data_IF_502595138571
#
_entry.id   IF_502595138571
#
_cell.length_a   1.000
_cell.length_b   1.000
_cell.length_c   1.000
_cell.angle_alpha   90.00
_cell.angle_beta   90.00
_cell.angle_gamma   90.00
#
_symmetry.space_group_name_H-M   'P 1'
#
loop_
_entity.id
_entity.type
_entity.pdbx_description
1 polymer ?
#
# COMPACT_ATOMS: atom_id res chain seq x y z
N UNK A 1 -26.56 49.82 10.65
CA UNK A 1 -25.77 48.76 11.25
C UNK A 1 -24.94 48.79 9.76
N UNK A 2 -23.58 49.46 10.46
CA UNK A 2 -22.32 49.32 9.47
C UNK A 2 -21.57 47.94 9.38
N UNK A 3 -22.53 47.15 8.06
CA UNK A 3 -21.43 45.88 7.72
C UNK A 3 -20.37 46.15 7.46
N UNK A 4 -19.14 46.57 8.04
CA UNK A 4 -17.65 46.42 7.44
C UNK A 4 -17.55 45.10 6.84
N UNK A 5 -17.22 44.44 5.59
CA UNK A 5 -16.79 43.52 5.15
C UNK A 5 -15.55 42.95 6.41
N UNK A 6 -15.94 41.61 7.01
CA UNK A 6 -14.64 41.21 7.73
C UNK A 6 -13.51 41.24 6.31
N UNK A 7 -12.33 41.39 7.61
CA UNK A 7 -10.96 41.68 6.31
C UNK A 7 -10.84 40.31 5.80
N UNK A 8 -11.24 40.13 4.79
CA UNK A 8 -10.52 38.83 3.92
C UNK A 8 -9.16 38.63 3.79
N UNK A 9 -8.65 37.47 4.68
CA UNK A 9 -7.43 36.98 4.50
C UNK A 9 -7.51 36.47 2.99
N UNK A 10 -6.18 36.57 2.37
CA UNK A 10 -5.37 36.26 1.03
C UNK A 10 -4.55 35.50 1.31
N UNK A 11 -4.01 34.34 -0.09
CA UNK A 11 -3.06 33.66 0.17
C UNK A 11 -2.15 34.16 -1.34
N UNK A 12 -1.44 34.56 -1.74
CA UNK A 12 -0.64 35.03 -2.65
C UNK A 12 0.31 34.06 -3.66
N UNK A 13 -0.44 33.23 -4.52
CA UNK A 13 0.56 32.16 -4.71
C UNK A 13 1.86 32.27 -5.66
N UNK A 14 2.87 31.54 -6.26
CA UNK A 14 4.02 31.71 -6.84
C UNK A 14 3.42 32.43 -8.09
N UNK A 15 2.30 32.09 -8.91
CA UNK A 15 1.79 32.79 -10.51
C UNK A 15 1.46 33.99 -9.96
N UNK A 16 1.58 34.66 -8.56
CA UNK A 16 0.68 35.68 -8.30
C UNK A 16 -0.91 35.76 -8.33
N UNK A 17 -1.53 34.66 -8.09
CA UNK A 17 -2.76 34.94 -8.15
C UNK A 17 -3.21 35.11 -6.09
N UNK A 18 -4.18 35.86 -6.15
CA UNK A 18 -4.68 36.15 -5.21
C UNK A 18 -5.67 35.46 -4.72
N UNK A 19 -5.88 34.34 -3.64
CA UNK A 19 -7.27 33.85 -3.14
C UNK A 19 -7.52 33.95 -1.89
N UNK A 20 -8.88 34.42 -1.79
CA UNK A 20 -9.57 34.64 -0.40
C UNK A 20 -9.34 32.77 0.28
N UNK A 21 -8.95 33.27 1.54
CA UNK A 21 -9.33 31.92 2.44
C UNK A 21 -9.75 32.92 4.21
N UNK A 22 -10.24 31.56 4.69
CA UNK A 22 -11.06 32.26 6.29
C UNK A 22 -9.54 31.92 7.15
N UNK A 23 -8.82 32.97 7.48
CA UNK A 23 -8.00 33.20 8.23
C UNK A 23 -7.97 31.53 9.55
N UNK A 24 -9.27 31.80 10.06
CA UNK A 24 -9.32 31.06 11.38
C UNK A 24 -9.34 29.64 11.02
N UNK A 25 -9.94 29.23 10.04
CA UNK A 25 -9.71 28.08 9.66
C UNK A 25 -8.02 27.61 8.84
N UNK A 26 -7.54 28.13 8.47
CA UNK A 26 -6.30 27.88 7.72
C UNK A 26 -5.44 28.08 9.13
N UNK A 27 -5.28 28.50 10.39
CA UNK A 27 -4.54 28.66 11.70
C UNK A 27 -5.35 27.51 12.66
N UNK A 28 -6.16 26.67 12.13
CA UNK A 28 -7.12 25.83 12.64
C UNK A 28 -6.39 24.56 13.03
N UNK A 29 -6.13 24.04 10.94
CA UNK A 29 -5.34 23.72 10.91
C UNK A 29 -4.05 23.09 10.17
N UNK A 30 -3.64 23.83 10.23
CA UNK A 30 -2.12 24.22 10.06
C UNK A 30 -1.44 24.73 10.78
N UNK A 31 -0.32 24.18 11.82
CA UNK A 31 0.72 24.76 12.59
C UNK A 31 1.70 25.61 12.43
N UNK A 32 2.02 25.33 10.73
CA UNK A 32 2.87 26.66 9.73
C UNK A 32 2.21 28.10 9.92
N UNK A 33 0.76 27.64 9.25
CA UNK A 33 0.17 29.46 8.92
C UNK A 33 -0.22 29.52 10.55
N UNK A 34 -0.57 28.74 11.63
CA UNK A 34 -1.06 29.73 12.72
C UNK A 34 0.25 30.27 13.08
N UNK A 35 1.80 29.71 13.30
CA UNK A 35 2.97 30.20 14.09
C UNK A 35 2.95 31.41 12.82
N UNK A 36 2.76 31.10 10.90
CA UNK A 36 3.25 32.44 10.45
C UNK A 36 2.18 33.74 10.86
N UNK A 37 1.27 33.58 10.77
CA UNK A 37 0.04 34.39 11.56
C UNK A 37 0.29 34.84 12.81
N UNK A 38 0.99 34.66 13.79
CA UNK A 38 1.04 34.52 14.93
C UNK A 38 2.07 35.59 15.35
N UNK A 39 2.80 35.93 14.09
CA UNK A 39 4.40 36.90 14.41
C UNK A 39 4.32 38.26 14.42
N UNK A 40 4.54 38.91 15.44
CA UNK A 40 4.37 40.52 15.75
C UNK A 40 5.19 40.83 13.79
N UNK A 41 3.76 42.38 13.24
CA UNK A 41 4.04 42.54 12.17
C UNK A 41 3.68 41.84 10.73
N UNK A 42 2.75 40.57 10.87
CA UNK A 42 2.33 39.91 10.31
C UNK A 42 0.89 40.52 10.09
N UNK A 43 0.50 41.86 10.59
CA UNK A 43 -0.96 42.47 9.92
C UNK A 43 -1.22 42.25 8.83
N UNK A 44 -0.31 42.07 7.70
CA UNK A 44 -0.77 42.05 6.26
C UNK A 44 -2.13 40.80 6.27
N UNK A 45 -2.99 41.77 5.71
CA UNK A 45 -3.99 40.60 5.28
C UNK A 45 -3.90 39.47 3.99
N UNK A 46 -2.69 39.34 3.44
CA UNK A 46 -2.09 38.58 2.71
C UNK A 46 -0.11 37.51 3.48
N UNK A 47 -0.77 36.80 2.82
CA UNK A 47 0.43 35.73 3.16
C UNK A 47 1.09 34.51 2.00
N UNK A 48 2.36 35.20 1.06
CA UNK A 48 2.62 34.12 0.15
C UNK A 48 2.93 32.69 0.42
N UNK A 49 2.61 32.30 -0.81
CA UNK A 49 2.80 30.63 -0.60
C UNK A 49 3.81 30.39 -1.70
N UNK A 50 4.49 29.18 -1.97
CA UNK A 50 5.01 29.24 -3.18
C UNK A 50 4.40 28.06 -4.30
N UNK A 51 3.20 27.60 -3.93
CA UNK A 51 2.82 26.12 -4.67
C UNK A 51 1.77 27.57 -5.83
N UNK A 52 1.43 26.85 -6.73
CA UNK A 52 0.33 27.52 -7.94
C UNK A 52 -1.17 27.43 -7.85
N UNK A 53 -1.63 28.08 -7.76
CA UNK A 53 -3.15 28.71 -7.38
C UNK A 53 -3.89 27.18 -7.85
N UNK A 54 -3.33 26.27 -8.84
CA UNK A 54 -4.12 25.05 -8.76
C UNK A 54 -4.25 24.45 -7.59
N UNK A 55 -3.22 24.19 -7.12
CA UNK A 55 -2.53 23.37 -5.82
C UNK A 55 -2.96 24.00 -4.83
N UNK A 56 -3.18 25.26 -4.68
CA UNK A 56 -3.92 26.23 -3.73
C UNK A 56 -5.50 25.76 -3.91
N UNK A 57 -6.00 25.99 -5.01
CA UNK A 57 -7.13 25.49 -4.65
C UNK A 57 -7.31 24.57 -4.57
N UNK A 58 -7.21 23.67 -4.90
CA UNK A 58 -7.37 22.02 -4.81
C UNK A 58 -7.27 21.52 -3.18
N UNK A 59 -6.05 21.69 -2.64
CA UNK A 59 -5.85 22.16 -1.07
C UNK A 59 -7.03 22.19 0.25
N UNK A 60 -7.72 23.69 -0.61
CA UNK A 60 -8.61 24.31 0.16
C UNK A 60 -9.99 23.62 0.16
N UNK A 61 -10.08 22.81 -1.49
CA UNK A 61 -11.09 22.26 -1.50
C UNK A 61 -11.48 20.66 -0.51
N UNK A 62 -9.94 20.16 -0.58
CA UNK A 62 -9.74 18.77 0.54
C UNK A 62 -10.30 19.39 1.60
N UNK A 63 -9.52 20.61 1.97
CA UNK A 63 -9.43 20.79 3.63
C UNK A 63 -11.14 21.35 4.01
N UNK A 64 -12.06 21.62 3.30
CA UNK A 64 -13.21 21.75 3.31
C UNK A 64 -14.11 21.06 2.82
N UNK A 65 -13.06 19.46 3.24
CA UNK A 65 -13.96 17.99 3.38
C UNK A 65 -14.95 17.83 2.04
N UNK A 66 -14.69 18.56 0.79
CA UNK A 66 -15.24 18.68 -0.67
C UNK A 66 -14.69 16.98 -0.99
N UNK A 67 -15.47 16.47 -1.88
CA UNK A 67 -15.23 15.25 -3.03
C UNK A 67 -14.46 15.91 -4.11
N UNK A 68 -13.27 16.30 -3.87
CA UNK A 68 -12.37 16.47 -5.25
C UNK A 68 -12.15 14.95 -5.59
N UNK A 69 -12.58 15.72 -7.35
CA UNK A 69 -11.66 14.22 -8.13
C UNK A 69 -10.56 14.76 -8.51
N UNK A 70 -9.11 13.83 -7.92
CA UNK A 70 -7.50 14.76 -7.61
C UNK A 70 -7.77 13.43 -8.46
N UNK A 71 -6.51 13.77 -9.28
CA UNK A 71 -5.54 12.78 -10.80
C UNK A 71 -4.21 12.77 -9.77
N UNK A 72 -3.23 11.44 -9.96
CA UNK A 72 -2.07 11.31 -9.34
C UNK A 72 -1.37 12.35 -8.89
N UNK A 73 -0.75 13.23 -9.83
CA UNK A 73 -0.23 14.33 -10.05
C UNK A 73 -0.73 15.51 -9.24
N UNK A 74 -1.90 15.85 -9.26
CA UNK A 74 -2.27 16.48 -7.80
C UNK A 74 -2.34 15.82 -6.40
N UNK A 75 -2.20 14.70 -6.02
CA UNK A 75 -2.23 14.08 -5.73
C UNK A 75 -1.32 13.93 -4.93
N UNK A 76 0.12 14.14 -5.14
CA UNK A 76 1.34 13.94 -5.19
C UNK A 76 1.90 15.83 -4.91
N UNK A 77 1.16 16.56 -5.42
CA UNK A 77 1.46 18.21 -5.07
C UNK A 77 0.76 18.35 -4.15
N UNK A 78 -0.40 17.85 -3.47
CA UNK A 78 -0.99 18.19 -2.52
C UNK A 78 -0.70 17.07 -1.29
N UNK A 79 0.29 15.87 -1.07
CA UNK A 79 1.04 15.32 -0.55
C UNK A 79 1.97 16.45 0.19
N UNK A 80 2.50 17.07 -0.59
CA UNK A 80 4.36 17.82 -0.56
C UNK A 80 3.67 19.35 -0.08
N UNK A 81 2.03 19.68 -0.29
CA UNK A 81 1.49 21.11 0.63
C UNK A 81 1.14 20.45 1.60
N UNK A 82 1.12 19.22 1.88
CA UNK A 82 -0.18 18.69 3.13
C UNK A 82 1.66 18.48 4.46
N UNK A 83 2.63 18.20 3.80
CA UNK A 83 3.61 18.19 4.91
C UNK A 83 4.23 19.25 5.16
N UNK A 84 4.53 20.11 4.19
CA UNK A 84 5.03 21.70 3.83
C UNK A 84 4.43 22.30 5.05
N UNK A 85 3.07 22.30 4.91
CA UNK A 85 2.41 23.31 5.51
C UNK A 85 1.91 22.39 6.87
N UNK A 86 2.01 21.27 7.96
CA UNK A 86 1.83 20.85 8.49
C UNK A 86 0.33 20.47 8.88
N UNK A 87 -0.43 20.03 7.78
CA UNK A 87 -2.17 19.78 8.03
C UNK A 87 -2.51 18.19 7.89
N UNK A 88 -1.91 17.72 9.23
CA UNK A 88 -2.37 16.36 9.29
C UNK A 88 -3.71 16.03 8.93
N UNK A 89 -5.37 16.95 9.16
CA UNK A 89 -6.70 16.61 8.48
C UNK A 89 -6.16 16.29 7.04
N UNK A 90 -5.63 17.13 6.36
CA UNK A 90 -5.18 16.70 4.86
C UNK A 90 -4.87 15.19 4.72
N UNK A 91 -3.49 14.91 4.97
CA UNK A 91 -2.87 13.72 4.97
C UNK A 91 -3.94 12.44 4.86
N UNK A 92 -4.21 12.85 6.31
CA UNK A 92 -5.46 11.76 6.45
C UNK A 92 -6.84 11.26 5.01
N UNK A 93 -7.41 12.95 5.01
CA UNK A 93 -7.83 12.70 3.92
C UNK A 93 -7.23 12.29 1.83
N UNK A 94 -6.18 12.48 2.42
CA UNK A 94 -5.35 11.80 0.77
C UNK A 94 -4.85 10.72 0.82
N UNK A 95 -5.00 9.95 2.02
CA UNK A 95 -4.45 8.19 2.46
C UNK A 95 -6.08 7.85 1.55
N UNK A 96 -7.03 8.10 2.40
CA UNK A 96 -8.53 7.94 1.69
C UNK A 96 -8.78 7.65 0.05
N UNK A 97 -8.38 9.17 -0.21
CA UNK A 97 -7.99 9.58 -1.49
C UNK A 97 -6.90 8.32 -2.54
N UNK A 98 -5.84 8.04 -1.98
CA UNK A 98 -4.82 6.81 -2.03
C UNK A 98 -5.52 5.83 -2.48
N UNK A 99 -6.47 5.38 -1.28
CA UNK A 99 -6.89 4.03 -1.48
C UNK A 99 -7.68 3.77 -2.41
N UNK A 100 -8.33 4.85 -2.76
CA UNK A 100 -9.64 4.80 -4.06
C UNK A 100 -8.78 4.20 -5.20
N UNK A 101 -7.23 5.20 -5.48
CA UNK A 101 -6.17 4.81 -6.64
C UNK A 101 -5.89 3.49 -6.62
N UNK A 102 -5.03 2.75 -5.51
CA UNK A 102 -5.19 1.45 -4.91
C UNK A 102 -6.34 0.47 -5.15
N UNK A 103 -7.28 0.56 -5.49
CA UNK A 103 -8.58 0.10 -5.86
C UNK A 103 -8.72 -0.12 -6.86
N UNK A 104 -8.61 0.61 -7.59
CA UNK A 104 -9.14 1.51 -8.74
C UNK A 104 -7.94 0.88 -9.86
N UNK A 105 -6.40 0.75 -9.30
CA UNK A 105 -5.48 0.11 -9.77
C UNK A 105 -4.98 1.29 -11.14
N UNK A 106 -5.15 2.54 -10.67
CA UNK A 106 -4.54 4.13 -11.41
C UNK A 106 -3.21 4.48 -11.15
N UNK A 107 -2.77 4.07 -12.16
CA UNK A 107 -1.12 4.44 -12.17
C UNK A 107 -0.29 3.72 -10.92
N UNK A 108 -0.38 2.99 -10.85
CA UNK A 108 -0.13 1.56 -9.59
C UNK A 108 1.60 2.23 -8.78
N UNK A 109 2.46 2.84 -9.67
CA UNK A 109 3.45 2.84 -9.37
C UNK A 109 3.57 4.19 -8.80
N UNK A 110 2.82 5.20 -8.99
CA UNK A 110 2.68 6.21 -8.56
C UNK A 110 1.84 6.59 -7.41
N UNK A 111 0.92 5.29 -7.58
CA UNK A 111 -0.13 5.49 -6.41
C UNK A 111 0.80 4.69 -5.08
N UNK A 112 1.93 4.31 -5.35
CA UNK A 112 3.06 3.47 -4.58
C UNK A 112 3.69 4.65 -3.58
N UNK A 113 4.38 5.45 -4.74
CA UNK A 113 4.76 6.65 -4.33
C UNK A 113 4.23 7.46 -3.56
N UNK A 114 3.23 7.72 -3.67
CA UNK A 114 1.85 8.59 -2.92
C UNK A 114 2.04 8.06 -1.52
N UNK A 115 1.32 6.62 -1.88
CA UNK A 115 1.46 5.85 -0.07
C UNK A 115 2.39 5.84 0.68
N UNK A 116 3.64 5.62 0.07
CA UNK A 116 4.83 5.90 0.75
C UNK A 116 4.89 7.13 1.38
N UNK A 117 4.94 8.47 0.49
CA UNK A 117 5.01 9.59 1.28
C UNK A 117 3.76 9.74 2.43
N UNK A 118 2.35 9.20 2.14
CA UNK A 118 1.62 9.39 3.26
C UNK A 118 1.67 8.87 3.92
N UNK A 119 2.45 7.65 4.24
CA UNK A 119 2.74 6.94 5.29
C UNK A 119 1.50 5.75 5.58
N UNK A 120 1.93 5.47 6.95
CA UNK A 120 0.83 4.53 7.04
C UNK A 120 1.02 2.98 6.48
N UNK A 121 1.74 1.57 7.03
CA UNK A 121 2.01 0.41 6.78
C UNK A 121 0.98 -0.19 5.64
N UNK A 122 -0.14 -0.77 6.03
CA UNK A 122 -1.29 -1.19 5.36
C UNK A 122 -1.61 -0.59 3.75
N UNK A 123 -1.52 0.21 4.22
CA UNK A 123 -1.59 1.58 2.98
C UNK A 123 -0.71 1.37 1.67
N UNK A 124 0.93 1.48 2.41
CA UNK A 124 1.93 1.16 1.46
C UNK A 124 2.07 -0.32 0.88
N UNK A 125 2.01 -1.28 1.84
CA UNK A 125 1.92 -2.74 1.12
C UNK A 125 0.96 -2.79 0.48
N UNK A 126 -0.53 -2.23 0.11
CA UNK A 126 -1.87 -2.58 -0.66
C UNK A 126 -1.37 -2.03 -1.75
N UNK A 127 -0.68 -0.75 -1.57
CA UNK A 127 0.35 0.20 -3.11
C UNK A 127 1.04 -1.12 -3.51
N UNK A 128 2.09 -1.39 -3.09
CA UNK A 128 3.11 -2.07 -3.57
C UNK A 128 2.64 -3.32 -3.91
N UNK A 129 1.74 -4.38 -3.01
CA UNK A 129 1.18 -5.46 -3.81
C UNK A 129 0.22 -4.97 -5.23
N UNK A 130 -0.43 -4.17 -5.27
CA UNK A 130 -1.16 -3.60 -6.40
C UNK A 130 -0.05 -3.60 -7.46
N UNK A 131 0.83 -2.66 -7.18
CA UNK A 131 1.52 -2.14 -8.13
C UNK A 131 2.65 -3.58 -8.65
N UNK A 132 3.30 -4.37 -7.70
CA UNK A 132 3.87 -5.84 -7.77
C UNK A 132 2.93 -7.01 -8.67
N UNK A 133 1.54 -6.66 -8.89
CA UNK A 133 0.35 -7.45 -9.53
C UNK A 133 0.34 -7.01 -10.47
N UNK A 134 0.70 -6.15 -11.22
CA UNK A 134 -0.15 -5.28 -12.48
C UNK A 134 1.58 -5.46 -13.77
N UNK A 135 2.80 -5.68 -12.57
CA UNK A 135 4.05 -5.58 -13.46
C UNK A 135 4.94 -7.10 -13.45
N UNK A 136 5.04 -7.94 -14.26
CA UNK A 136 5.71 -9.31 -14.03
C UNK A 136 7.31 -8.99 -14.04
N UNK A 137 7.71 -7.70 -14.68
CA UNK A 137 9.28 -7.43 -13.92
C UNK A 137 9.47 -5.94 -14.27
N UNK A 138 10.01 -5.87 -13.34
CA UNK A 138 10.45 -4.26 -12.45
C UNK A 138 11.09 -3.33 -14.26
N UNK A 139 11.48 -4.09 -15.33
CA UNK A 139 11.90 -3.53 -16.48
C UNK A 139 10.76 -3.11 -17.50
N UNK A 140 9.61 -4.01 -17.03
CA UNK A 140 8.20 -3.19 -17.50
C UNK A 140 7.85 -2.03 -16.95
N UNK A 141 8.04 -1.78 -15.67
CA UNK A 141 7.90 -0.63 -14.89
C UNK A 141 8.49 0.52 -15.55
N UNK A 142 10.11 0.39 -15.78
CA UNK A 142 11.16 1.35 -16.31
C UNK A 142 10.41 2.29 -17.77
N UNK A 143 10.05 1.37 -18.71
CA UNK A 143 9.20 1.30 -20.01
C UNK A 143 7.77 3.11 -19.30
N UNK A 144 7.78 2.96 -18.26
CA UNK A 144 6.45 3.34 -17.72
C UNK A 144 6.77 4.73 -16.78
N UNK A 145 7.95 4.92 -16.96
CA UNK A 145 8.19 6.39 -16.03
C UNK A 145 8.84 7.54 -16.48
N UNK A 146 7.62 7.92 -17.43
CA UNK A 146 7.78 9.38 -16.92
C UNK A 146 6.94 10.35 -16.09
N UNK A 147 8.07 10.68 -15.39
CA UNK A 147 8.10 11.15 -14.54
C UNK A 147 7.87 10.66 -12.62
N UNK A 148 8.65 9.60 -12.70
CA UNK A 148 8.79 9.01 -11.22
C UNK A 148 10.06 8.59 -11.14
N UNK A 149 10.97 9.06 -10.04
CA UNK A 149 12.15 9.28 -9.45
C UNK A 149 12.77 7.50 -8.87
N UNK A 150 13.89 7.35 -9.31
CA UNK A 150 14.36 5.98 -9.39
C UNK A 150 14.35 5.28 -8.12
N UNK A 151 14.03 6.53 -6.82
CA UNK A 151 14.27 6.37 -5.38
C UNK A 151 12.80 5.42 -5.05
N UNK A 152 12.05 5.54 -5.71
CA UNK A 152 10.76 4.78 -5.72
C UNK A 152 10.88 3.26 -6.83
N UNK A 153 11.59 2.91 -7.61
CA UNK A 153 11.95 1.72 -8.05
C UNK A 153 12.71 0.87 -7.12
N UNK A 154 13.65 1.88 -6.20
CA UNK A 154 14.18 1.42 -5.20
C UNK A 154 13.46 0.56 -4.09
N UNK A 155 12.58 1.63 -3.60
CA UNK A 155 12.08 0.94 -2.74
C UNK A 155 10.95 0.17 -3.01
N UNK A 156 9.89 -0.36 -4.18
CA UNK A 156 9.43 -1.47 -4.75
C UNK A 156 10.55 -2.82 -4.86
N UNK A 157 11.66 -2.37 -5.24
CA UNK A 157 12.38 -3.17 -5.42
C UNK A 157 12.61 -3.94 -4.27
N UNK A 158 13.10 -3.06 -2.98
CA UNK A 158 13.38 -3.92 -1.92
C UNK A 158 12.27 -4.27 -1.06
N UNK A 159 11.02 -3.77 -1.32
CA UNK A 159 9.54 -4.88 -0.68
C UNK A 159 9.33 -5.72 -1.24
N UNK A 160 9.99 -5.48 -2.94
CA UNK A 160 9.72 -6.78 -3.55
C UNK A 160 10.86 -8.42 -3.31
N UNK A 161 12.36 -7.84 -3.37
CA UNK A 161 12.80 -8.58 -2.28
C UNK A 161 12.76 -9.60 -1.00
N UNK A 162 12.25 -8.39 -0.51
CA UNK A 162 12.20 -8.96 1.11
C UNK A 162 10.45 -9.34 1.22
N UNK A 163 9.61 -9.39 0.66
CA UNK A 163 8.54 -10.51 0.18
C UNK A 163 9.15 -11.76 -0.40
N UNK A 164 9.84 -11.70 -1.33
CA UNK A 164 10.27 -12.81 -1.89
C UNK A 164 11.27 -14.06 -1.14
N UNK A 165 12.05 -13.10 -0.25
CA UNK A 165 12.52 -14.02 0.76
C UNK A 165 11.95 -14.44 1.88
N UNK A 166 10.93 -13.86 2.61
CA UNK A 166 9.80 -14.29 3.21
C UNK A 166 8.95 -15.44 2.74
N UNK A 167 8.60 -15.25 1.58
CA UNK A 167 8.20 -16.40 1.12
C UNK A 167 8.96 -18.09 1.17
N UNK A 168 10.65 -17.75 0.34
CA UNK A 168 11.25 -18.70 0.54
C UNK A 168 11.07 -19.61 1.82
N UNK A 169 11.58 -18.59 2.80
CA UNK A 169 12.05 -18.78 4.65
C UNK A 169 10.57 -19.90 4.54
N UNK A 170 9.19 -19.20 4.30
CA UNK A 170 8.06 -19.64 4.76
C UNK A 170 8.04 -21.18 3.80
N UNK A 171 8.09 -20.71 2.84
CA UNK A 171 8.05 -22.57 2.11
C UNK A 171 9.19 -23.47 2.45
N UNK A 172 10.53 -23.03 2.48
CA UNK A 172 11.56 -24.09 3.30
C UNK A 172 11.10 -24.34 4.56
N UNK A 173 10.34 -23.56 5.53
CA UNK A 173 10.15 -24.18 6.67
C UNK A 173 8.94 -25.12 6.81
N UNK A 174 7.79 -25.13 5.76
CA UNK A 174 6.43 -25.75 5.19
C UNK A 174 7.35 -26.88 5.25
N UNK A 175 7.68 -27.00 3.96
CA UNK A 175 8.52 -28.21 3.45
C UNK A 175 9.45 -29.04 4.38
N UNK A 176 10.42 -28.26 5.09
CA UNK A 176 11.72 -29.31 5.71
C UNK A 176 11.15 -30.09 6.86
N UNK A 177 12.06 -30.81 7.53
CA UNK A 177 11.93 -32.28 7.89
C UNK A 177 11.21 -32.00 9.94
N UNK A 178 11.14 -30.68 10.17
CA UNK A 178 10.50 -30.30 11.60
C UNK A 178 9.23 -30.29 11.22
N UNK A 179 8.50 -29.60 10.20
CA UNK A 179 7.34 -29.49 9.88
C UNK A 179 6.89 -31.06 9.88
N UNK A 180 7.51 -31.86 9.49
CA UNK A 180 7.66 -33.39 9.12
C UNK A 180 7.14 -33.83 10.09
N UNK A 181 8.15 -34.22 10.92
CA UNK A 181 8.06 -34.53 12.56
C UNK A 181 7.12 -33.92 13.48
N UNK A 182 6.40 -33.12 13.22
CA UNK A 182 5.56 -32.38 14.30
C UNK A 182 3.88 -33.22 13.61
N UNK A 183 4.01 -33.28 12.12
CA UNK A 183 2.97 -33.24 11.76
C UNK A 183 1.89 -34.54 10.99
N UNK A 184 3.29 -35.78 11.51
CA UNK A 184 2.98 -37.39 11.30
C UNK A 184 1.24 -37.57 12.19
N UNK A 185 0.68 -37.08 11.37
CA UNK A 185 -0.81 -38.30 11.86
C UNK A 185 -1.40 -39.18 10.75
N UNK A 186 -1.20 -40.20 11.45
CA UNK A 186 -2.11 -41.49 10.12
C UNK A 186 -3.41 -40.68 9.76
N UNK A 187 -3.64 -40.64 8.41
CA UNK A 187 -4.75 -40.42 8.00
C UNK A 187 -6.20 -41.53 8.33
N UNK A 188 -7.12 -40.87 9.07
CA UNK A 188 -7.94 -41.54 9.90
C UNK A 188 -9.07 -42.76 9.14
N UNK A 189 -8.91 -42.13 8.11
CA UNK A 189 -9.77 -42.65 6.64
C UNK A 189 -8.67 -43.90 6.32
N UNK A 190 -7.58 -43.98 6.53
CA UNK A 190 -6.88 -45.26 6.29
C UNK A 190 -5.35 -45.25 6.72
N UNK A 191 -5.59 -46.14 8.25
CA UNK A 191 -4.67 -46.64 9.28
C UNK A 191 -3.67 -47.09 8.69
N UNK A 192 -3.76 -47.71 7.35
CA UNK A 192 -2.75 -48.49 6.77
C UNK A 192 -2.31 -48.11 5.39
N UNK A 193 -2.55 -46.78 4.84
CA UNK A 193 -1.98 -45.78 3.52
C UNK A 193 -1.23 -44.87 4.31
N UNK A 194 0.05 -44.91 3.97
CA UNK A 194 1.18 -43.94 4.62
C UNK A 194 0.33 -42.53 4.40
N UNK A 195 1.01 -42.16 5.81
CA UNK A 195 0.08 -40.61 5.43
C UNK A 195 1.21 -39.53 4.62
N UNK A 196 1.99 -40.14 3.66
CA UNK A 196 2.90 -39.97 3.02
C UNK A 196 2.07 -39.34 1.68
N UNK A 197 1.06 -39.12 1.34
CA UNK A 197 0.20 -38.89 0.50
C UNK A 197 -0.12 -36.92 0.59
N UNK A 198 -0.69 -36.79 1.74
CA UNK A 198 -0.71 -35.20 2.33
C UNK A 198 0.73 -34.49 1.88
N UNK A 199 1.58 -35.03 3.05
CA UNK A 199 2.94 -34.75 3.33
C UNK A 199 3.66 -34.49 2.04
N UNK A 200 3.83 -35.49 1.09
CA UNK A 200 4.60 -35.41 -0.17
C UNK A 200 3.68 -34.96 -1.11
N UNK A 201 2.38 -34.59 -1.08
CA UNK A 201 1.90 -33.51 -2.25
C UNK A 201 2.05 -32.17 -1.42
N UNK A 202 1.82 -32.19 -0.33
CA UNK A 202 2.39 -30.24 0.13
C UNK A 202 3.84 -30.22 -0.08
N UNK A 203 4.62 -31.01 0.09
CA UNK A 203 6.49 -30.99 -0.19
C UNK A 203 6.45 -30.98 -1.73
N UNK A 204 5.78 -31.58 -2.92
CA UNK A 204 5.91 -31.39 -4.24
C UNK A 204 5.03 -29.57 -4.64
N UNK A 205 4.41 -29.62 -3.77
CA UNK A 205 3.70 -27.86 -4.32
C UNK A 205 4.59 -27.13 -3.96
N UNK A 206 4.96 -27.24 -2.33
CA UNK A 206 5.47 -26.13 -1.97
C UNK A 206 7.27 -26.08 -2.85
N UNK A 207 7.73 -26.97 -3.28
CA UNK A 207 8.84 -26.86 -4.14
C UNK A 207 8.81 -26.54 -5.53
N UNK A 208 7.08 -27.13 -6.18
CA UNK A 208 7.01 -26.26 -7.68
C UNK A 208 6.82 -25.24 -7.70
N UNK A 209 6.17 -24.12 -6.40
CA UNK A 209 6.05 -23.11 -6.43
C UNK A 209 7.26 -22.19 -6.21
N UNK A 210 8.26 -22.95 -5.06
CA UNK A 210 9.42 -22.66 -4.97
C UNK A 210 10.42 -22.04 -6.43
N UNK A 211 10.15 -22.82 -6.97
CA UNK A 211 10.88 -22.98 -8.20
C UNK A 211 10.37 -22.16 -9.31
N UNK A 212 8.95 -21.23 -9.16
CA UNK A 212 8.33 -20.80 -9.79
C UNK A 212 8.43 -19.17 -9.45
N UNK A 213 8.69 -19.02 -8.45
CA UNK A 213 8.27 -17.95 -7.15
C UNK A 213 9.02 -16.60 -7.81
N UNK A 214 7.48 -15.92 -7.72
CA UNK A 214 8.09 -14.47 -8.40
C UNK A 214 7.51 -13.15 -7.44
N UNK A 215 7.64 -12.38 -7.86
CA UNK A 215 7.18 -10.81 -6.88
C UNK A 215 5.61 -10.57 -6.75
N UNK A 216 5.43 -11.16 -7.71
CA UNK A 216 3.72 -10.91 -7.36
C UNK A 216 3.04 -12.19 -6.94
N UNK A 217 3.68 -12.98 -6.86
CA UNK A 217 3.30 -14.78 -6.42
C UNK A 217 2.30 -14.83 -5.02
N UNK A 218 1.32 -14.64 -5.09
CA UNK A 218 0.61 -14.67 -3.71
C UNK A 218 0.49 -16.51 -3.73
N UNK A 219 1.56 -16.72 -2.18
CA UNK A 219 2.00 -18.16 -2.47
C UNK A 219 0.91 -19.06 -1.70
N UNK A 220 -0.33 -18.10 -1.37
CA UNK A 220 -1.44 -19.13 -1.08
C UNK A 220 -2.20 -19.60 -1.87
N UNK A 221 -2.89 -18.77 -2.47
CA UNK A 221 -3.04 -18.99 -4.05
C UNK A 221 -1.84 -19.75 -4.90
N UNK A 222 -0.86 -19.84 -5.07
CA UNK A 222 0.02 -20.70 -6.10
C UNK A 222 0.06 -22.14 -5.14
N UNK A 223 0.01 -22.22 -4.11
CA UNK A 223 0.32 -23.95 -3.22
C UNK A 223 -1.03 -24.72 -3.57
N UNK A 224 -2.21 -23.40 -3.29
CA UNK A 224 -3.55 -24.15 -3.59
C UNK A 224 -3.79 -24.59 -5.05
N UNK A 225 -3.44 -23.38 -5.78
CA UNK A 225 -3.47 -24.06 -7.18
C UNK A 225 -2.76 -25.15 -7.62
N UNK A 226 -1.62 -25.15 -7.55
CA UNK A 226 -0.70 -26.33 -7.60
C UNK A 226 -1.21 -27.83 -6.93
N UNK A 227 -1.79 -27.69 -5.91
CA UNK A 227 -2.19 -29.12 -5.56
C UNK A 227 -3.63 -29.57 -5.81
N UNK A 228 -4.19 -28.37 -6.11
CA UNK A 228 -5.09 -28.68 -7.44
C UNK A 228 -5.16 -29.46 -8.40
N UNK A 229 -4.22 -28.74 -9.18
CA UNK A 229 -3.54 -29.51 -10.57
C UNK A 229 -2.83 -30.65 -10.53
N UNK A 230 -2.10 -30.71 -9.17
CA UNK A 230 -1.46 -32.37 -8.83
C UNK A 230 -2.92 -33.73 -8.48
N UNK A 231 -3.44 -33.10 -7.81
CA UNK A 231 -4.45 -33.63 -7.42
C UNK A 231 -5.90 -33.60 -7.45
N UNK A 232 -6.37 -33.77 -8.61
CA UNK A 232 -7.88 -33.01 -8.58
C UNK A 232 -8.67 -34.30 -8.31
N UNK A 233 -9.92 -33.75 -7.89
CA UNK A 233 -10.90 -34.25 -7.14
C UNK A 233 -11.31 -35.43 -7.78
N UNK A 234 -11.82 -36.96 -7.05
CA UNK A 234 -11.67 -37.17 -5.73
C UNK A 234 -10.31 -37.32 -5.06
N UNK A 235 -8.98 -37.72 -5.77
CA UNK A 235 -8.05 -38.11 -5.35
C UNK A 235 -7.34 -38.39 -3.67
N UNK A 236 -7.80 -37.51 -3.02
CA UNK A 236 -7.73 -37.63 -1.42
C UNK A 236 -8.67 -38.15 -0.77
N UNK A 237 -8.21 -38.67 0.54
CA UNK A 237 -8.80 -38.98 1.86
C UNK A 237 -9.71 -38.05 2.06
N UNK A 238 -10.69 -37.61 3.09
CA UNK A 238 -11.64 -36.48 3.52
C UNK A 238 -10.21 -35.96 4.65
N UNK A 239 -9.86 -37.00 5.58
CA UNK A 239 -8.72 -36.49 6.35
C UNK A 239 -7.48 -35.76 5.56
N UNK A 240 -6.87 -36.49 4.84
CA UNK A 240 -6.05 -35.53 4.26
C UNK A 240 -6.23 -34.31 3.48
N UNK A 241 -7.21 -34.50 3.27
CA UNK A 241 -8.07 -33.04 2.12
C UNK A 241 -8.15 -31.94 3.58
N UNK A 242 -8.39 -32.31 4.51
CA UNK A 242 -8.60 -31.50 5.64
C UNK A 242 -7.72 -30.75 6.30
N UNK A 243 -6.22 -31.77 6.27
CA UNK A 243 -4.73 -31.92 6.57
C UNK A 243 -4.25 -30.79 5.55
N UNK A 244 -4.99 -30.65 4.50
CA UNK A 244 -3.80 -29.80 3.14
C UNK A 244 -4.67 -28.48 3.27
N UNK A 245 -5.90 -28.68 3.42
CA UNK A 245 -6.75 -27.01 3.79
C UNK A 245 -6.00 -26.65 5.03
N UNK A 246 -5.75 -27.21 5.91
CA UNK A 246 -5.25 -26.92 7.21
C UNK A 246 -4.28 -25.94 6.84
N UNK A 247 -3.45 -26.74 6.27
CA UNK A 247 -1.68 -25.85 6.27
C UNK A 247 -2.13 -24.77 4.72
N UNK A 248 -2.51 -24.97 4.02
CA UNK A 248 -2.55 -23.79 3.05
C UNK A 248 -3.39 -22.47 4.09
N UNK A 249 -4.48 -23.09 4.92
CA UNK A 249 -4.78 -21.72 5.69
C UNK A 249 -3.63 -20.96 6.76
N UNK A 250 -3.11 -21.83 6.87
CA UNK A 250 -1.82 -21.20 8.02
C UNK A 250 -1.18 -20.95 7.21
N UNK A 251 -0.51 -20.68 6.21
CA UNK A 251 0.82 -20.87 5.36
C UNK A 251 -0.13 -19.02 4.67
N UNK A 252 -1.42 -19.16 4.14
CA UNK A 252 -1.96 -18.04 3.59
C UNK A 252 -2.43 -17.16 5.51
N UNK A 253 -2.61 -17.44 6.42
CA UNK A 253 -2.28 -16.86 7.63
C UNK A 253 -1.08 -15.94 7.71
N UNK A 254 -0.05 -16.92 7.78
CA UNK A 254 1.39 -15.98 7.87
C UNK A 254 1.80 -15.67 7.22
N UNK A 255 1.38 -15.34 5.16
CA UNK A 255 1.51 -14.89 4.32
C UNK A 255 1.14 -13.66 4.25
N UNK A 256 -0.26 -13.42 5.14
CA UNK A 256 -1.09 -11.99 4.59
C UNK A 256 -0.87 -11.15 6.12
N UNK A 257 0.06 -11.89 7.23
CA UNK A 257 0.64 -11.73 8.11
C UNK A 257 2.10 -11.78 8.27
N UNK A 258 2.63 -11.40 7.05
CA UNK A 258 4.18 -11.74 6.96
C UNK A 258 4.32 -9.67 6.69
N UNK A 259 5.86 -9.51 7.71
CA UNK A 259 5.67 -8.52 8.14
C UNK A 259 5.43 -7.17 7.44
N UNK A 260 4.59 -6.54 7.55
CA UNK A 260 4.37 -4.94 7.14
C UNK A 260 5.67 -4.29 7.48
N UNK A 261 6.67 -4.71 8.57
CA UNK A 261 7.21 -3.70 9.37
C UNK A 261 8.27 -3.39 8.89
N UNK A 262 8.37 -2.78 7.37
CA UNK A 262 9.95 -2.75 6.92
C UNK A 262 9.80 -1.54 5.61
N UNK A 263 8.47 -0.99 5.96
CA UNK A 263 8.33 0.50 4.87
C UNK A 263 8.98 1.81 5.71
N UNK A 264 9.40 1.57 6.86
CA UNK A 264 9.86 2.44 7.90
C UNK A 264 11.37 3.17 7.32
#
# INVERSE_FOLDING_TARGET
MDTTPEPTFHLITSDKASIPVDKQLLCAVSSVFRDILSLPGSNQNECEVAEHQSTIKSFLVVLKGSDAFLMPEELEMLVTAADKYDVPLLTEALKAKCWSLVNLKIHPLRTFAIATSLGGDVLINAAARTTLGEFEDLEQIKGWHLGCSDFWLLKLDHFRLQRLNFARDLLTRTAGPVFYVTRRQPCTCCPNREPLSALRLWKDASHAVLRELSAGTDIHEAISSEIHRTTPPPSLCAGCRELVEGWIAEVGGEWRNAPDKTCG
#
